data_IF_063074742142
#
_entry.id   IF_063074742142
#
_cell.length_a   1.000
_cell.length_b   1.000
_cell.length_c   1.000
_cell.angle_alpha   90.00
_cell.angle_beta   90.00
_cell.angle_gamma   90.00
#
_symmetry.space_group_name_H-M   'P 1'
#
loop_
_entity.id
_entity.type
_entity.pdbx_description
1 polymer ?
#
# COMPACT_ATOMS: atom_id res chain seq x y z
N UNK A 1 -16.04 12.53 14.76
CA UNK A 1 -15.19 12.26 13.76
C UNK A 1 -15.63 12.10 12.49
N UNK A 2 -15.82 12.97 11.27
CA UNK A 2 -16.32 12.81 10.13
C UNK A 2 -16.31 12.00 9.33
N UNK A 3 -16.66 11.00 8.40
CA UNK A 3 -16.94 10.08 7.73
C UNK A 3 -14.88 10.40 6.52
N UNK A 4 -15.31 11.90 6.43
CA UNK A 4 -15.06 12.06 4.97
C UNK A 4 -13.17 12.39 5.86
N UNK A 5 -13.05 12.71 6.94
CA UNK A 5 -12.07 12.99 7.26
C UNK A 5 -11.12 11.96 7.59
N UNK A 6 -11.89 10.72 8.12
CA UNK A 6 -10.82 9.12 7.95
C UNK A 6 -10.66 8.95 6.47
N UNK A 7 -11.71 9.32 5.56
CA UNK A 7 -11.40 8.85 4.10
C UNK A 7 -10.35 9.50 3.69
N UNK A 8 -10.12 11.35 4.44
CA UNK A 8 -9.29 11.48 3.67
C UNK A 8 -7.44 11.47 4.18
N UNK A 9 -7.83 10.81 5.63
CA UNK A 9 -6.59 10.51 6.40
C UNK A 9 -5.85 9.18 5.78
N UNK A 10 -6.84 8.00 5.59
CA UNK A 10 -6.80 6.53 5.82
C UNK A 10 -6.90 5.60 4.75
N UNK A 11 -7.94 6.76 3.59
CA UNK A 11 -8.30 5.93 2.54
C UNK A 11 -9.26 5.06 2.67
N UNK A 12 -9.80 5.28 3.87
CA UNK A 12 -11.26 4.16 4.00
C UNK A 12 -11.98 4.52 4.41
N UNK A 13 -13.38 3.96 3.85
CA UNK A 13 -14.70 4.26 4.45
C UNK A 13 -15.24 2.71 4.80
N UNK A 14 -16.28 2.85 5.74
CA UNK A 14 -16.78 1.87 6.19
C UNK A 14 -18.45 1.62 6.08
N UNK A 15 -19.16 0.64 5.95
CA UNK A 15 -20.38 1.29 5.54
C UNK A 15 -20.94 1.24 7.23
N UNK A 16 -20.67 0.88 8.25
CA UNK A 16 -20.69 1.08 9.45
C UNK A 16 -19.64 1.92 10.02
N UNK A 17 -19.60 2.50 10.76
CA UNK A 17 -18.41 3.24 11.65
C UNK A 17 -18.61 3.13 13.02
N UNK A 18 -19.48 1.90 13.37
CA UNK A 18 -19.87 1.51 15.32
C UNK A 18 -20.20 0.45 14.43
N UNK A 19 -19.37 -0.69 14.95
CA UNK A 19 -19.76 -1.95 14.59
C UNK A 19 -20.69 -2.81 15.98
N UNK A 20 -21.66 -3.78 15.48
CA UNK A 20 -22.36 -4.93 16.25
C UNK A 20 -21.26 -5.40 17.50
N UNK A 21 -21.76 -5.19 18.83
CA UNK A 21 -21.18 -5.66 19.91
C UNK A 21 -21.44 -7.31 20.22
N UNK A 22 -22.46 -7.84 19.67
CA UNK A 22 -22.51 -9.21 19.26
C UNK A 22 -22.87 -9.96 17.82
N UNK A 23 -22.87 -11.40 17.96
CA UNK A 23 -23.15 -12.15 17.35
C UNK A 23 -24.79 -11.54 16.70
N UNK A 24 -25.40 -11.43 17.72
CA UNK A 24 -27.13 -11.35 16.98
C UNK A 24 -27.66 -10.21 16.70
N UNK A 25 -26.41 -9.09 17.09
CA UNK A 25 -26.67 -7.63 16.42
C UNK A 25 -25.90 -7.93 14.52
N UNK A 26 -24.70 -8.48 14.65
CA UNK A 26 -24.48 -8.48 13.53
C UNK A 26 -24.98 -9.64 12.32
N UNK A 27 -26.06 -10.10 13.16
CA UNK A 27 -26.92 -11.61 11.90
C UNK A 27 -27.89 -10.29 11.71
N UNK A 28 -28.58 -9.43 12.43
CA UNK A 28 -29.77 -8.46 11.81
C UNK A 28 -29.16 -7.36 11.00
N UNK A 29 -28.17 -7.29 11.02
CA UNK A 29 -27.64 -6.56 9.79
C UNK A 29 -27.66 -6.59 8.36
N UNK A 30 -28.52 -5.67 7.81
CA UNK A 30 -29.27 -6.04 6.52
C UNK A 30 -28.25 -5.55 5.72
N UNK A 31 -26.96 -4.39 5.76
CA UNK A 31 -25.51 -4.24 5.42
C UNK A 31 -24.57 -4.86 6.02
N UNK A 32 -23.87 -5.67 5.27
CA UNK A 32 -22.39 -6.12 6.32
C UNK A 32 -21.13 -4.95 6.67
N UNK A 33 -20.82 -5.00 7.61
CA UNK A 33 -19.65 -4.39 7.99
C UNK A 33 -18.69 -4.91 6.62
N UNK A 34 -18.35 -3.41 6.05
CA UNK A 34 -17.85 -3.62 4.90
C UNK A 34 -17.18 -2.17 5.05
N UNK A 35 -15.26 -2.51 4.11
CA UNK A 35 -14.81 -1.47 4.06
C UNK A 35 -14.51 -0.64 2.02
N UNK A 36 -14.61 0.39 2.02
CA UNK A 36 -14.07 0.31 0.50
C UNK A 36 -12.59 1.44 0.88
N UNK A 37 -11.63 0.75 0.24
CA UNK A 37 -10.21 0.61 1.16
C UNK A 37 -9.52 1.34 -0.18
N UNK A 38 -8.74 2.76 -0.43
CA UNK A 38 -7.88 2.86 -1.46
C UNK A 38 -6.02 2.89 -0.56
N UNK A 39 -5.47 2.16 -1.03
CA UNK A 39 -4.30 1.51 -0.46
C UNK A 39 -2.97 2.41 -0.88
N UNK A 40 -3.26 3.14 -2.04
CA UNK A 40 -2.49 4.28 -2.66
C UNK A 40 -2.70 5.37 -2.95
N UNK A 41 -3.78 5.89 -1.80
CA UNK A 41 -4.20 7.05 -1.52
C UNK A 41 -3.73 8.38 -1.99
N UNK A 42 -3.41 9.09 -2.59
CA UNK A 42 -2.18 10.02 -2.24
C UNK A 42 -2.46 11.24 -1.43
N UNK A 43 -1.20 11.04 -0.92
CA UNK A 43 -1.43 12.57 0.67
C UNK A 43 -0.52 13.14 0.33
N UNK A 44 -0.57 14.42 0.44
CA UNK A 44 0.70 15.37 0.61
C UNK A 44 0.83 15.72 1.74
N UNK A 45 0.78 15.30 2.58
CA UNK A 45 0.91 15.67 3.98
C UNK A 45 1.70 14.36 5.33
N UNK A 46 2.00 13.24 3.79
CA UNK A 46 2.54 12.34 4.93
C UNK A 46 3.50 11.42 4.03
N UNK A 47 5.40 11.95 3.80
CA UNK A 47 6.19 11.29 3.37
C UNK A 47 6.29 10.03 3.34
N UNK A 48 7.15 9.24 2.84
CA UNK A 48 7.33 7.94 3.42
C UNK A 48 8.65 7.64 4.28
N UNK A 49 9.04 6.99 5.11
CA UNK A 49 9.61 6.83 6.18
C UNK A 49 10.68 5.86 5.68
N UNK A 50 11.94 6.20 5.86
CA UNK A 50 13.34 5.07 5.06
C UNK A 50 14.04 4.72 6.32
N UNK A 51 12.87 3.21 6.66
CA UNK A 51 13.36 2.73 8.10
C UNK A 51 12.02 1.32 7.88
N UNK A 52 13.10 0.14 8.47
CA UNK A 52 12.42 -1.02 8.61
C UNK A 52 11.40 -0.52 9.47
N UNK A 53 10.34 -1.78 9.65
CA UNK A 53 8.94 -1.50 10.46
C UNK A 53 8.97 -2.32 11.14
N UNK A 54 8.51 -2.09 12.43
CA UNK A 54 8.87 -2.25 14.05
C UNK A 54 7.58 -3.95 13.69
N UNK A 55 7.44 -5.37 13.66
CA UNK A 55 7.10 -6.18 13.77
C UNK A 55 6.38 -6.98 14.86
N UNK A 56 5.64 -7.13 15.84
CA UNK A 56 5.15 -7.82 16.63
C UNK A 56 5.57 -9.76 16.06
N UNK A 57 5.72 -10.47 17.24
CA UNK A 57 6.45 -12.00 17.13
C UNK A 57 5.80 -12.70 16.32
N UNK A 58 6.20 -13.50 15.98
CA UNK A 58 5.33 -14.69 15.42
C UNK A 58 4.54 -15.61 16.43
N UNK A 59 3.34 -16.13 15.54
CA UNK A 59 2.71 -15.87 14.27
C UNK A 59 2.04 -14.67 14.01
N UNK A 60 1.81 -13.46 14.87
CA UNK A 60 1.09 -12.32 14.61
C UNK A 60 1.60 -10.98 13.32
N UNK A 61 2.62 -10.95 13.24
CA UNK A 61 3.42 -9.96 12.39
C UNK A 61 2.92 -8.79 11.98
N UNK A 62 1.70 -8.14 12.74
CA UNK A 62 0.91 -6.90 13.00
C UNK A 62 2.14 -5.83 13.05
N UNK A 63 1.75 -4.43 12.34
CA UNK A 63 3.21 -3.40 12.24
C UNK A 63 2.45 -2.92 13.77
N UNK A 64 3.77 -2.11 14.05
CA UNK A 64 3.87 -1.28 15.35
C UNK A 64 3.09 -0.28 15.23
N UNK A 65 2.02 -0.15 15.28
CA UNK A 65 0.56 1.67 14.94
C UNK A 65 0.52 2.34 16.22
N UNK A 66 -0.21 3.64 15.82
CA UNK A 66 -0.92 4.32 17.15
C UNK A 66 -1.60 3.38 18.16
N UNK A 67 -2.17 2.37 17.63
CA UNK A 67 -3.05 2.22 18.90
C UNK A 67 -2.64 0.86 19.33
N UNK A 68 -0.78 0.24 19.46
CA UNK A 68 -0.51 -0.05 20.76
C UNK A 68 -0.07 0.58 21.86
N UNK A 69 -0.10 -0.52 23.12
CA UNK A 69 -0.22 0.33 24.29
C UNK A 69 1.79 0.09 24.32
N UNK A 70 2.09 1.73 24.77
CA UNK A 70 3.68 1.99 24.77
C UNK A 70 4.17 1.90 26.58
N UNK A 71 4.80 1.23 26.87
CA UNK A 71 6.17 1.09 28.43
C UNK A 71 7.11 1.89 27.95
N UNK A 72 7.51 3.11 28.02
CA UNK A 72 8.38 4.07 27.60
C UNK A 72 9.39 3.08 28.80
N UNK A 73 9.22 2.80 29.94
CA UNK A 73 9.74 2.61 31.41
C UNK A 73 10.44 1.17 30.76
N UNK A 74 9.56 0.12 30.73
CA UNK A 74 9.95 -1.27 30.18
C UNK A 74 10.70 -1.35 28.80
N UNK A 75 10.17 0.16 28.05
CA UNK A 75 10.76 -0.31 26.49
C UNK A 75 9.80 -1.39 25.63
N UNK A 76 8.71 -1.20 26.07
CA UNK A 76 8.15 -2.45 25.35
C UNK A 76 7.09 -2.10 24.83
N UNK A 77 6.19 -2.56 23.46
CA UNK A 77 4.28 -2.77 23.05
C UNK A 77 4.31 -3.60 23.25
N UNK A 78 2.52 -3.49 23.63
CA UNK A 78 1.66 -4.40 23.46
C UNK A 78 0.91 -4.14 22.04
N UNK A 79 1.00 -5.93 21.33
CA UNK A 79 0.05 -5.46 20.33
C UNK A 79 -1.29 -5.34 20.19
N UNK A 80 -2.37 -4.46 20.01
CA UNK A 80 -3.84 -4.31 19.75
C UNK A 80 -4.36 -5.52 19.22
N UNK A 81 -3.82 -6.60 18.74
CA UNK A 81 -4.55 -7.97 17.84
C UNK A 81 -4.46 -8.79 18.71
N UNK A 82 -3.14 -9.26 18.70
CA UNK A 82 -3.02 -10.73 19.79
C UNK A 82 -2.56 -10.22 21.35
N UNK A 83 -2.11 -9.18 21.73
CA UNK A 83 -2.26 -8.83 23.13
C UNK A 83 -0.89 -9.14 23.55
N UNK A 84 0.32 -9.12 23.02
CA UNK A 84 1.62 -9.56 23.01
C UNK A 84 1.81 -8.71 23.91
N UNK A 85 3.41 -8.86 24.16
CA UNK A 85 4.05 -7.85 25.30
C UNK A 85 5.29 -7.90 23.82
N UNK A 86 5.95 -7.15 23.65
CA UNK A 86 7.05 -7.32 22.18
C UNK A 86 8.19 -6.25 23.04
N UNK A 87 9.38 -6.40 23.14
CA UNK A 87 10.52 -5.23 23.34
C UNK A 87 10.61 -4.64 21.86
N UNK A 88 10.99 -3.13 21.92
CA UNK A 88 11.20 -2.21 21.48
C UNK A 88 12.25 -2.45 20.77
N UNK A 89 12.95 -1.83 19.46
CA UNK A 89 14.19 -2.20 18.83
C UNK A 89 14.73 -1.53 19.37
N UNK A 90 16.09 -1.58 19.65
CA UNK A 90 17.52 -0.58 19.74
C UNK A 90 17.29 0.45 19.66
N UNK A 91 17.05 0.62 18.29
CA UNK A 91 16.85 1.87 17.20
C UNK A 91 15.55 3.30 18.17
N UNK A 92 14.75 2.08 18.95
CA UNK A 92 14.02 3.12 19.83
C UNK A 92 14.28 3.24 21.60
N UNK A 93 15.42 3.27 21.65
CA UNK A 93 16.17 3.38 22.67
C UNK A 93 15.85 4.65 23.50
N UNK A 94 16.09 5.52 22.79
CA UNK A 94 15.74 7.20 23.38
C UNK A 94 13.87 7.61 23.27
N UNK A 95 13.39 6.44 23.18
CA UNK A 95 11.85 6.87 23.00
C UNK A 95 11.35 7.71 24.36
N UNK A 96 10.63 8.82 24.32
CA UNK A 96 9.93 8.83 25.42
C UNK A 96 8.31 9.23 25.23
N UNK A 97 7.58 9.71 26.09
CA UNK A 97 5.94 10.42 26.27
C UNK A 97 6.06 11.66 24.70
N UNK A 98 7.43 12.56 24.94
CA UNK A 98 7.26 13.80 23.95
C UNK A 98 8.23 13.74 22.82
N UNK A 99 9.11 12.39 22.75
CA UNK A 99 9.44 11.71 21.62
C UNK A 99 9.07 10.34 20.85
N UNK A 100 8.25 10.38 20.23
CA UNK A 100 7.60 8.91 19.53
C UNK A 100 7.97 9.22 17.91
N UNK A 101 8.15 8.36 17.55
CA UNK A 101 8.56 7.40 16.74
C UNK A 101 7.06 7.85 15.63
N UNK A 102 7.01 7.99 14.19
CA UNK A 102 6.35 8.88 13.74
C UNK A 102 5.00 7.94 13.68
N UNK A 103 5.36 6.39 13.43
CA UNK A 103 4.35 5.58 13.65
C UNK A 103 3.11 5.03 14.41
N UNK A 104 3.73 5.94 15.24
CA UNK A 104 2.92 5.76 17.07
C UNK A 104 1.89 7.27 17.28
N UNK A 105 2.68 8.34 15.96
CA UNK A 105 1.70 9.75 15.98
C UNK A 105 -0.04 9.39 15.50
N UNK A 106 -0.82 9.90 16.44
CA UNK A 106 -2.09 9.53 16.31
C UNK A 106 -2.31 10.04 14.63
N UNK A 107 -1.73 10.86 13.76
CA UNK A 107 -1.76 11.77 12.41
C UNK A 107 -1.19 10.51 11.25
N UNK A 108 -0.19 9.42 12.07
CA UNK A 108 0.44 8.73 11.01
C UNK A 108 -0.47 7.17 11.34
N UNK A 109 -1.32 7.50 10.91
CA UNK A 109 -2.53 5.68 11.15
C UNK A 109 -2.52 5.03 10.13
N UNK A 110 -1.96 5.76 9.28
CA UNK A 110 -1.56 5.10 7.40
C UNK A 110 -0.45 5.32 7.22
N UNK A 111 0.67 4.87 6.91
CA UNK A 111 2.13 5.29 6.91
C UNK A 111 2.66 4.46 6.12
N UNK A 112 3.90 4.83 4.96
CA UNK A 112 4.46 4.15 4.11
C UNK A 112 5.90 3.71 4.79
N UNK A 113 6.65 3.12 4.23
CA UNK A 113 7.34 2.72 4.57
C UNK A 113 8.42 2.45 3.16
N UNK A 114 9.88 3.07 3.49
CA UNK A 114 10.15 2.41 1.93
C UNK A 114 11.28 1.62 2.59
N UNK A 115 11.74 0.26 2.09
CA UNK A 115 12.37 -1.32 2.95
C UNK A 115 13.80 -0.86 2.41
N UNK A 116 15.05 -1.20 2.73
CA UNK A 116 16.18 -1.11 2.16
C UNK A 116 16.23 -2.08 0.72
N UNK A 117 15.38 -3.20 0.67
CA UNK A 117 15.32 -4.21 -0.79
C UNK A 117 14.09 -3.43 -1.75
N UNK A 118 15.49 -3.13 -2.49
CA UNK A 118 14.94 -2.74 -3.81
C UNK A 118 14.04 -4.18 -4.69
N UNK A 119 13.23 -4.48 -5.47
CA UNK A 119 12.96 -5.37 -6.36
C UNK A 119 14.53 -5.34 -7.51
N UNK A 120 15.13 -6.87 -7.26
CA UNK A 120 16.42 -6.81 -8.92
C UNK A 120 15.73 -6.60 -9.89
N UNK A 121 14.34 -6.62 -10.46
CA UNK A 121 14.22 -6.65 -11.68
C UNK A 121 13.14 -5.15 -11.44
N UNK A 122 13.55 -4.75 -12.88
CA UNK A 122 13.14 -3.42 -13.19
C UNK A 122 11.54 -3.23 -13.58
N UNK A 123 11.07 -2.47 -13.71
CA UNK A 123 9.33 -2.77 -14.56
C UNK A 123 9.92 -3.12 -16.24
N UNK A 124 8.24 -3.98 -16.19
CA UNK A 124 8.66 -4.82 -17.46
C UNK A 124 7.45 -4.28 -18.30
N UNK A 125 7.41 -3.68 -19.43
CA UNK A 125 6.34 -3.15 -20.53
C UNK A 125 6.41 -4.35 -21.59
N UNK A 126 5.71 -5.15 -22.00
CA UNK A 126 5.23 -6.16 -22.76
C UNK A 126 4.07 -5.18 -23.75
N UNK A 127 4.63 -4.80 -24.82
CA UNK A 127 3.72 -4.13 -25.81
C UNK A 127 3.01 -5.85 -26.45
N UNK A 128 1.61 -6.21 -26.54
CA UNK A 128 0.99 -6.81 -27.52
C UNK A 128 0.11 -6.08 -28.62
N UNK A 129 0.88 -5.99 -29.56
CA UNK A 129 0.18 -5.19 -30.80
C UNK A 129 -1.30 -6.23 -31.81
N UNK A 130 -2.47 -5.84 -31.69
CA UNK A 130 -2.95 -6.17 -32.98
C UNK A 130 -2.81 -5.70 -34.57
N UNK A 131 -2.45 -6.56 -35.30
CA UNK A 131 -2.17 -6.02 -36.71
C UNK A 131 -3.00 -5.88 -37.46
N UNK A 132 -4.41 -6.92 -37.45
CA UNK A 132 -5.61 -6.80 -38.10
C UNK A 132 -6.09 -5.86 -38.27
N UNK A 133 -5.94 -4.71 -38.22
CA UNK A 133 -6.48 -3.19 -38.05
C UNK A 133 -6.08 -2.56 -39.61
N UNK A 134 -7.17 -1.80 -40.04
CA UNK A 134 -6.94 -0.84 -41.01
C UNK A 134 -5.77 0.52 -40.59
N UNK A 135 -5.38 0.34 -41.43
CA UNK A 135 -4.28 1.68 -41.69
C UNK A 135 -4.47 2.65 -40.90
N UNK A 136 -5.14 3.58 -41.01
CA UNK A 136 -6.00 4.81 -40.18
C UNK A 136 -5.71 4.21 -38.96
N UNK A 137 -6.20 3.61 -38.11
CA UNK A 137 -5.93 3.09 -36.85
C UNK A 137 -4.65 2.45 -36.41
N UNK A 138 -4.29 1.30 -37.06
CA UNK A 138 -2.96 0.90 -37.70
C UNK A 138 -1.64 2.00 -36.71
N UNK A 139 -1.89 2.86 -37.73
CA UNK A 139 -0.77 4.63 -37.95
C UNK A 139 -1.66 4.86 -36.43
N UNK A 140 -2.49 5.25 -36.43
CA UNK A 140 -2.81 6.13 -34.96
C UNK A 140 -2.65 5.15 -33.41
N UNK A 141 -2.52 3.86 -33.43
CA UNK A 141 -1.69 3.09 -32.50
C UNK A 141 -0.10 3.00 -32.18
N UNK A 142 0.67 3.31 -33.41
CA UNK A 142 1.54 3.32 -33.51
C UNK A 142 2.48 4.38 -33.26
N UNK A 143 1.46 5.92 -33.17
CA UNK A 143 1.51 7.36 -32.89
C UNK A 143 1.41 6.95 -31.06
N UNK A 144 0.60 6.26 -30.90
CA UNK A 144 0.08 6.53 -28.62
C UNK A 144 1.70 5.38 -28.55
N UNK A 145 1.76 4.39 -29.51
CA UNK A 145 2.65 3.11 -28.67
C UNK A 145 4.16 4.21 -28.47
N UNK A 146 4.57 5.42 -29.52
CA UNK A 146 5.79 6.24 -29.36
C UNK A 146 5.78 7.18 -28.18
N UNK A 147 4.33 7.27 -27.87
CA UNK A 147 4.15 8.37 -27.37
C UNK A 147 4.60 8.01 -25.65
N UNK A 148 4.06 6.67 -25.59
CA UNK A 148 4.04 5.61 -24.54
C UNK A 148 5.60 5.44 -23.93
N UNK A 149 6.13 5.22 -24.85
CA UNK A 149 7.53 4.89 -25.07
C UNK A 149 8.19 5.83 -24.48
N UNK A 150 8.10 7.36 -24.59
CA UNK A 150 8.80 8.30 -24.19
C UNK A 150 8.69 8.55 -22.67
N UNK A 151 7.49 8.24 -22.11
CA UNK A 151 7.18 8.11 -20.55
C UNK A 151 7.82 7.33 -20.03
N UNK A 152 8.35 6.29 -20.58
CA UNK A 152 8.43 4.85 -19.94
C UNK A 152 10.10 5.33 -19.03
N UNK A 153 10.46 4.60 -17.88
CA UNK A 153 11.57 4.73 -17.13
C UNK A 153 12.53 4.04 -18.12
N UNK A 154 13.74 4.63 -18.26
CA UNK A 154 15.32 4.49 -18.83
C UNK A 154 15.78 3.03 -18.44
N UNK A 155 15.44 2.72 -17.33
CA UNK A 155 15.73 1.29 -16.95
C UNK A 155 14.99 0.36 -17.14
N UNK A 156 13.54 0.79 -17.69
CA UNK A 156 12.96 -0.47 -17.64
C UNK A 156 13.16 -1.68 -18.90
N UNK A 157 12.66 -2.95 -19.02
CA UNK A 157 12.70 -3.59 -19.80
C UNK A 157 11.47 -3.45 -20.67
N UNK A 158 11.69 -3.40 -22.11
CA UNK A 158 10.69 -3.50 -23.11
C UNK A 158 10.72 -4.67 -24.22
N UNK A 159 9.35 -5.21 -24.20
CA UNK A 159 9.38 -6.19 -25.17
C UNK A 159 8.05 -6.05 -26.34
N UNK A 160 8.16 -6.73 -27.25
CA UNK A 160 7.02 -6.49 -28.56
C UNK A 160 6.68 -7.60 -29.00
N UNK A 161 5.22 -8.40 -29.08
CA UNK A 161 5.00 -9.06 -30.04
C UNK A 161 3.59 -8.38 -30.61
N UNK A 162 3.54 -8.55 -31.85
CA UNK A 162 2.88 -8.52 -33.08
C UNK A 162 2.12 -9.81 -33.10
N UNK A 163 0.67 -10.02 -33.47
CA UNK A 163 -0.53 -10.71 -33.68
C UNK A 163 -1.36 -10.02 -35.12
N UNK A 164 -2.00 -10.92 -35.41
CA UNK A 164 -2.70 -11.34 -36.49
C UNK A 164 -3.11 -12.52 -36.76
N UNK A 165 -3.29 -13.13 -38.13
CA UNK A 165 -2.77 -14.41 -38.53
C UNK A 165 -1.47 -15.68 -37.84
N UNK A 166 -0.40 -14.72 -37.36
CA UNK A 166 0.43 -15.55 -37.29
C UNK A 166 1.25 -14.97 -35.54
N UNK A 167 1.54 -15.00 -35.04
CA UNK A 167 1.81 -14.32 -33.79
C UNK A 167 3.07 -14.41 -34.02
N UNK A 168 4.48 -13.20 -33.47
CA UNK A 168 5.66 -12.76 -34.27
C UNK A 168 6.16 -12.16 -32.52
N UNK A 169 7.07 -12.69 -32.01
CA UNK A 169 7.90 -11.91 -30.60
C UNK A 169 9.31 -11.97 -31.39
N UNK A 170 9.50 -10.56 -30.79
CA UNK A 170 10.11 -9.95 -31.93
C UNK A 170 11.69 -10.07 -30.77
N UNK A 171 12.86 -10.33 -31.08
CA UNK A 171 14.21 -9.79 -30.65
C UNK A 171 14.86 -8.40 -30.75
N UNK A 172 15.04 -7.73 -29.58
CA UNK A 172 15.45 -6.24 -29.84
C UNK A 172 16.60 -5.84 -29.69
#
# INVERSE_FOLDING_TARGET
MNFEEVEDRDGVRFSWNIFPSTKAEASRMVIPVAALYTPLKEREDAAPIHYEPVTCRAPCKAILNPYCQIDVRGKMWVCPFCLSRNQLPSQYKDITSTNLPAELLSKYTTIEYTLTRTSPVPPIFLFLVDTCLDEDNLKALKDALFVSLSLIPTNAMVGLITFGHNVQVFEL
#
